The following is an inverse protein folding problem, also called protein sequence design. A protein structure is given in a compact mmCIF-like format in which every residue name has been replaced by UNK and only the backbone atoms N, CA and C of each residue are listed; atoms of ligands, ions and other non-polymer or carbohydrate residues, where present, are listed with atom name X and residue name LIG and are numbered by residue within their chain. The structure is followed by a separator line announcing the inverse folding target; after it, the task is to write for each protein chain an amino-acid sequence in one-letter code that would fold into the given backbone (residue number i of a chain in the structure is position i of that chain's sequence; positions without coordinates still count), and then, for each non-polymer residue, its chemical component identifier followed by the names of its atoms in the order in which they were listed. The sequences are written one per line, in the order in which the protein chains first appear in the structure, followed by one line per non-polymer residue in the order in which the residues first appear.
data_IF_297681815645
#
_entry.id   IF_297681815645
#
_cell.length_a   1.000
_cell.length_b   1.000
_cell.length_c   1.000
_cell.angle_alpha   90.00
_cell.angle_beta   90.00
_cell.angle_gamma   90.00
#
_symmetry.space_group_name_H-M   'P 1'
#
loop_
_entity.id
_entity.type
_entity.pdbx_description
1 polymer ?
#
# COMPACT_ATOMS: atom_id res chain seq x y z
N UNK A 1 2.23 -12.57 -14.08
CA UNK A 1 2.46 -12.02 -14.40
C UNK A 1 2.46 -10.79 -14.59
N UNK A 2 4.02 -10.26 -14.66
CA UNK A 2 4.36 -9.11 -14.79
C UNK A 2 3.71 -8.35 -15.96
N UNK A 3 3.99 -9.45 -17.02
CA UNK A 3 3.25 -9.00 -18.60
C UNK A 3 2.06 -8.22 -18.47
N UNK A 4 0.71 -8.83 -17.33
CA UNK A 4 -0.53 -8.68 -16.96
C UNK A 4 -0.38 -7.19 -16.63
N UNK A 5 0.98 -6.49 -15.76
CA UNK A 5 0.49 -5.57 -15.33
C UNK A 5 0.31 -4.57 -15.90
N UNK A 6 1.72 -4.58 -16.63
CA UNK A 6 1.88 -4.07 -17.89
C UNK A 6 1.42 -3.84 -19.21
N UNK A 7 0.69 -4.90 -19.36
CA UNK A 7 -0.21 -4.60 -20.59
C UNK A 7 -1.83 -4.32 -20.45
N UNK A 8 -1.92 -4.72 -19.26
CA UNK A 8 -3.50 -4.76 -18.98
C UNK A 8 -3.72 -4.60 -17.28
N UNK A 9 -3.67 -3.28 -16.82
CA UNK A 9 -3.83 -3.40 -15.22
C UNK A 9 -5.08 -4.16 -14.49
N UNK A 10 -5.23 -5.18 -14.04
CA UNK A 10 -6.02 -5.36 -13.49
C UNK A 10 -6.87 -4.12 -12.22
N UNK A 11 -8.10 -3.99 -12.68
CA UNK A 11 -8.50 -3.02 -11.99
C UNK A 11 -9.27 -3.27 -10.50
N UNK A 12 -9.81 -4.46 -10.38
CA UNK A 12 -9.86 -5.16 -9.16
C UNK A 12 -9.06 -6.79 -8.99
N UNK A 13 -9.11 -7.44 -7.99
CA UNK A 13 -8.59 -8.48 -7.84
C UNK A 13 -9.91 -9.34 -6.71
N UNK A 14 -9.52 -10.52 -6.94
CA UNK A 14 -10.84 -11.60 -6.20
C UNK A 14 -9.73 -12.20 -4.93
N UNK A 15 -10.42 -11.84 -4.18
CA UNK A 15 -9.55 -12.73 -2.76
C UNK A 15 -10.48 -13.84 -2.06
N UNK A 16 -10.33 -15.07 -2.12
CA UNK A 16 -10.67 -15.66 -1.19
C UNK A 16 -11.16 -16.10 0.58
N UNK A 17 -11.49 -14.74 1.11
CA UNK A 17 -11.63 -14.79 2.44
C UNK A 17 -11.73 -16.31 3.66
N UNK A 18 -12.32 -17.05 2.50
CA UNK A 18 -11.91 -18.42 3.42
C UNK A 18 -10.88 -19.51 3.87
N UNK A 19 -9.63 -18.53 2.55
CA UNK A 19 -8.44 -19.03 3.23
C UNK A 19 -7.81 -18.11 5.00
N UNK A 20 -8.07 -17.26 5.16
CA UNK A 20 -7.70 -16.66 6.06
C UNK A 20 -8.54 -16.67 7.22
N UNK A 21 -7.50 -17.23 8.64
CA UNK A 21 -8.51 -16.70 9.92
C UNK A 21 -9.29 -15.78 10.04
N UNK A 22 -8.22 -14.40 9.85
CA UNK A 22 -9.19 -13.12 9.67
C UNK A 22 -8.51 -12.12 8.81
N UNK A 23 -9.65 -10.93 8.14
CA UNK A 23 -9.24 -10.61 7.47
C UNK A 23 -9.64 -9.15 7.82
N UNK A 24 -7.99 -8.46 7.97
CA UNK A 24 -8.65 -6.94 8.31
C UNK A 24 -8.49 -5.85 7.18
N UNK A 25 -8.77 -4.95 7.39
CA UNK A 25 -8.52 -3.57 7.16
C UNK A 25 -8.17 -2.37 7.79
N UNK A 26 -7.18 -1.69 6.94
CA UNK A 26 -6.95 -0.34 7.10
C UNK A 26 -6.66 0.63 6.28
N UNK A 27 -7.16 1.88 6.65
CA UNK A 27 -7.55 3.11 5.94
C UNK A 27 -5.47 3.65 5.37
N UNK A 28 -5.95 4.78 5.15
CA UNK A 28 -3.99 5.54 5.06
C UNK A 28 -3.33 5.07 6.17
N UNK A 29 -2.12 4.93 5.71
CA UNK A 29 -1.06 4.84 6.36
C UNK A 29 -0.03 6.14 6.25
N UNK A 30 0.05 6.31 5.00
CA UNK A 30 0.98 7.94 5.05
C UNK A 30 2.06 7.83 5.63
N UNK A 31 3.02 6.80 5.60
CA UNK A 31 4.01 6.73 5.71
C UNK A 31 4.42 6.04 7.42
N UNK A 32 3.29 5.47 7.98
CA UNK A 32 3.43 4.97 9.12
C UNK A 32 3.43 3.64 9.77
N UNK A 33 4.42 3.24 9.25
CA UNK A 33 4.73 1.92 9.61
C UNK A 33 5.13 1.37 10.77
N UNK A 34 5.80 2.08 11.57
CA UNK A 34 5.70 1.52 12.85
C UNK A 34 4.67 1.68 14.15
N UNK A 35 3.56 2.31 13.74
CA UNK A 35 2.39 2.50 14.26
C UNK A 35 1.51 1.00 13.80
N UNK A 36 1.23 0.59 12.27
CA UNK A 36 0.93 -0.50 12.00
C UNK A 36 1.57 -1.60 12.47
N UNK A 37 2.87 -1.66 12.50
CA UNK A 37 3.33 -2.53 13.21
C UNK A 37 2.64 -3.45 14.76
N UNK A 38 2.78 -1.87 15.51
CA UNK A 38 2.24 -1.96 16.88
C UNK A 38 0.75 -2.23 16.90
N UNK A 39 -0.08 -1.76 15.68
CA UNK A 39 -1.45 -2.25 16.22
C UNK A 39 -1.94 -3.77 16.06
N UNK A 40 -0.71 -4.17 14.60
CA UNK A 40 -1.30 -5.51 14.65
C UNK A 40 -0.37 -6.89 15.69
N UNK A 41 0.50 -6.07 15.92
CA UNK A 41 0.91 -6.87 17.55
C UNK A 41 -0.46 -6.49 18.57
N UNK A 42 -1.00 -5.52 18.87
CA UNK A 42 -2.28 -5.64 19.87
C UNK A 42 -3.12 -6.47 19.21
N UNK A 43 -3.80 -6.57 18.03
CA UNK A 43 -4.92 -7.39 17.92
C UNK A 43 -4.18 -8.49 17.61
N UNK A 44 -3.03 -9.29 17.63
CA UNK A 44 -2.76 -10.55 17.45
C UNK A 44 -2.64 -10.66 16.15
N UNK A 45 -2.21 -10.25 15.29
CA UNK A 45 -2.03 -10.70 13.91
C UNK A 45 -1.29 -11.31 13.71
N UNK A 46 -1.39 -12.65 13.27
CA UNK A 46 -0.69 -13.79 12.70
C UNK A 46 -0.46 -13.70 10.78
N UNK A 47 0.34 -13.18 10.85
CA UNK A 47 0.82 -13.26 9.19
C UNK A 47 0.46 -14.48 8.36
N UNK A 48 0.95 -15.89 8.89
CA UNK A 48 0.97 -16.69 8.42
C UNK A 48 -0.62 -17.42 8.29
N UNK A 49 -1.76 -16.70 8.53
CA UNK A 49 -3.04 -17.20 8.90
C UNK A 49 -3.78 -15.91 8.57
N UNK A 50 -3.41 -14.22 8.59
CA UNK A 50 -4.27 -13.54 8.40
C UNK A 50 -4.14 -12.69 7.53
N UNK A 51 -4.93 -11.93 6.69
CA UNK A 51 -4.61 -10.94 5.69
C UNK A 51 -5.37 -9.50 5.82
N UNK A 52 -4.09 -8.53 5.72
CA UNK A 52 -4.36 -7.19 5.85
C UNK A 52 -4.70 -6.70 4.84
N UNK A 53 -5.58 -5.68 4.59
CA UNK A 53 -6.26 -5.03 3.27
C UNK A 53 -5.88 -4.02 3.55
N UNK A 54 -5.20 -2.68 2.90
CA UNK A 54 -5.11 -1.35 2.60
C UNK A 54 -6.05 -0.57 1.80
N UNK A 55 -6.57 0.40 2.12
CA UNK A 55 -7.13 0.99 0.66
C UNK A 55 -6.09 1.95 0.02
N UNK A 56 -4.84 1.59 0.50
CA UNK A 56 -3.69 2.75 -0.52
C UNK A 56 -3.24 3.67 0.55
N UNK A 57 -2.45 4.33 -0.31
CA UNK A 57 -2.17 5.83 0.34
C UNK A 57 -1.19 5.63 1.60
N UNK A 58 -0.43 4.79 0.81
CA UNK A 58 0.79 3.93 1.98
C UNK A 58 1.84 4.77 2.32
N UNK A 59 2.13 5.77 1.36
CA UNK A 59 2.90 6.78 1.31
C UNK A 59 2.98 8.46 1.30
N UNK A 60 3.83 9.53 1.34
CA UNK A 60 3.86 10.62 1.68
C UNK A 60 3.15 11.19 2.83
N UNK A 61 3.33 12.40 2.72
CA UNK A 61 3.12 13.20 4.51
C UNK A 61 4.01 12.77 5.91
N UNK A 62 4.00 11.05 5.93
CA UNK A 62 4.68 10.58 6.74
C UNK A 62 6.51 10.45 6.63
N UNK A 63 6.96 9.75 7.83
CA UNK A 63 8.61 9.67 7.59
C UNK A 63 8.80 8.24 6.99
N UNK A 64 8.25 6.93 7.71
CA UNK A 64 8.47 5.55 7.16
C UNK A 64 7.93 4.97 5.66
N UNK A 65 8.11 5.84 4.41
CA UNK A 65 7.30 5.66 3.30
C UNK A 65 7.86 4.51 2.96
N UNK A 66 9.21 4.09 2.93
CA UNK A 66 10.25 3.46 1.96
C UNK A 66 9.47 1.84 3.18
N UNK A 67 9.62 1.44 3.96
CA UNK A 67 8.79 0.49 4.79
C UNK A 67 7.24 0.60 4.37
N UNK A 68 6.64 1.35 4.17
CA UNK A 68 5.16 1.25 3.75
C UNK A 68 4.79 0.23 2.54
N UNK A 69 5.67 1.04 1.68
CA UNK A 69 6.28 0.57 0.42
C UNK A 69 6.68 -0.91 -0.05
N UNK A 70 7.44 -1.69 1.27
CA UNK A 70 7.87 -2.74 1.11
C UNK A 70 6.79 -3.82 1.92
N UNK A 71 5.39 -3.60 2.37
CA UNK A 71 4.75 -4.20 2.66
C UNK A 71 4.11 -5.13 1.77
N UNK A 72 3.98 -3.83 0.37
CA UNK A 72 3.50 -4.58 -1.16
C UNK A 72 3.83 -6.20 -1.30
N UNK A 73 5.64 -6.56 -0.68
CA UNK A 73 5.76 -7.50 -1.08
C UNK A 73 5.18 -8.74 -0.25
N UNK A 74 4.84 -8.58 1.12
CA UNK A 74 4.44 -9.17 2.18
C UNK A 74 2.76 -10.04 1.56
N UNK A 75 3.12 -11.30 1.99
CA UNK A 75 2.05 -12.38 1.31
C UNK A 75 0.68 -12.24 2.37
N UNK A 76 0.68 -11.92 2.97
CA UNK A 76 -0.14 -11.33 4.25
C UNK A 76 -0.59 -10.32 3.77
N UNK A 77 -0.09 -9.11 2.93
CA UNK A 77 -0.40 -7.60 2.71
C UNK A 77 -1.00 -7.20 1.61
N UNK A 78 -2.34 -6.73 1.20
CA UNK A 78 -2.75 -6.68 -0.60
C UNK A 78 -3.01 -5.17 -0.03
N UNK A 79 -3.29 -4.35 -1.12
CA UNK A 79 -3.40 -2.88 -1.47
C UNK A 79 -3.75 -2.34 -2.57
N UNK A 80 -5.08 -0.92 -2.67
CA UNK A 80 -5.31 -0.44 -3.75
C UNK A 80 -4.53 0.12 -3.89
N UNK A 81 -4.72 0.79 -5.27
CA UNK A 81 -3.50 2.14 -5.73
C UNK A 81 -4.43 3.42 -5.07
N UNK A 82 -3.96 4.53 -4.28
CA UNK A 82 -4.78 5.40 -3.45
C UNK A 82 -4.04 6.67 -4.34
N UNK A 83 -4.32 7.54 -4.51
CA UNK A 83 -4.32 9.10 -4.81
C UNK A 83 -2.41 9.39 -4.67
N UNK A 84 -1.90 8.79 -3.47
CA UNK A 84 -0.48 9.30 -3.17
C UNK A 84 0.18 8.49 -4.22
N UNK A 85 0.23 6.78 -4.52
CA UNK A 85 0.51 6.33 -5.22
C UNK A 85 0.43 6.72 -6.62
N UNK A 86 -0.64 7.57 -7.49
CA UNK A 86 -0.73 8.22 -7.99
C UNK A 86 -0.05 9.01 -8.53
N UNK A 87 0.16 10.06 -7.44
CA UNK A 87 0.81 11.15 -7.93
C UNK A 87 2.54 10.69 -7.52
N UNK A 88 3.03 9.50 -6.89
CA UNK A 88 4.07 9.49 -7.03
C UNK A 88 4.67 8.70 -8.64
N UNK A 89 3.89 7.97 -9.39
CA UNK A 89 4.19 7.47 -10.35
C UNK A 89 3.91 8.37 -11.27
N UNK A 90 2.80 9.05 -11.17
CA UNK A 90 2.86 10.17 -12.21
C UNK A 90 4.42 11.05 -12.14
N UNK A 91 4.71 11.09 -10.95
CA UNK A 91 5.85 12.40 -11.49
C UNK A 91 7.17 11.72 -11.09
N UNK A 92 6.95 10.58 -11.43
CA UNK A 92 8.10 9.35 -11.78
C UNK A 92 8.40 9.06 -13.92
N UNK A 93 6.68 9.51 -13.96
CA UNK A 93 6.58 9.51 -15.18
C UNK A 93 7.47 10.00 -16.24
N UNK A 94 8.04 10.29 -17.88
CA UNK A 94 8.92 11.01 -18.93
C UNK A 94 8.10 12.31 -18.48
N UNK A 95 6.58 12.79 -18.41
CA UNK A 95 6.11 13.50 -18.69
C UNK A 95 5.23 14.54 -17.80
N UNK A 96 5.52 13.52 -16.24
CA UNK A 96 4.93 13.98 -15.56
C UNK A 96 5.11 14.85 -14.49
N UNK A 97 4.01 15.38 -13.31
CA UNK A 97 3.94 16.63 -12.90
C UNK A 97 4.52 16.26 -11.54
N UNK A 98 6.07 16.95 -10.81
CA UNK A 98 6.79 16.30 -10.07
C UNK A 98 6.41 17.31 -9.17
N UNK A 99 6.08 18.55 -9.25
CA UNK A 99 5.61 19.45 -8.48
C UNK A 99 4.46 19.78 -7.48
N UNK A 100 3.23 18.81 -8.22
CA UNK A 100 2.04 18.16 -7.90
C UNK A 100 1.95 17.49 -6.77
N UNK A 101 3.36 16.43 -6.88
CA UNK A 101 3.76 14.96 -5.95
C UNK A 101 4.06 15.84 -4.68
N UNK A 102 5.18 16.61 -5.07
CA UNK A 102 5.63 17.50 -3.72
C UNK A 102 5.25 18.34 -2.70
N UNK A 103 4.39 19.22 -3.54
CA UNK A 103 3.07 19.85 -2.81
C UNK A 103 2.38 19.22 -1.71
N UNK A 104 1.88 17.81 -2.20
CA UNK A 104 0.86 16.64 -1.71
C UNK A 104 1.87 16.09 -0.65
N UNK A 105 2.53 16.12 -0.46
CA UNK A 105 3.44 15.18 0.96
C UNK A 105 4.71 14.16 0.18
N UNK A 106 4.73 14.59 -1.19
CA UNK A 106 5.89 13.63 -1.81
C UNK A 106 7.60 13.90 -1.19
N UNK A 107 7.48 14.95 -0.40
CA UNK A 107 8.84 15.83 0.12
C UNK A 107 10.12 14.93 0.81
N UNK A 108 9.73 13.33 1.12
CA UNK A 108 10.81 12.50 1.76
C UNK A 108 11.49 12.10 1.28
#
# INVERSE_FOLDING_TARGET
MAEEYMMAPTIYHRIDGTKYRNVWVVGDLHGCYTRLMSELHRVDFDPAQDLLISFGDLIDRGTENVECLELLQMPWFRAVMGNHERLMIDALSPDGNVNNWLMNGGQW
#
